data_IF_479009911219
#
_entry.id   IF_479009911219
#
_cell.length_a   1.000
_cell.length_b   1.000
_cell.length_c   1.000
_cell.angle_alpha   90.00
_cell.angle_beta   90.00
_cell.angle_gamma   90.00
#
_symmetry.space_group_name_H-M   'P 1'
#
loop_
_entity.id
_entity.type
_entity.pdbx_description
1 polymer ?
#
# COMPACT_ATOMS: atom_id res chain seq x y z
N UNK A 1 -10.79 11.97 7.36
CA UNK A 1 -10.50 10.61 8.05
C UNK A 1 -9.17 10.06 8.22
N UNK A 2 -8.16 10.60 7.08
CA UNK A 2 -6.75 10.37 7.54
C UNK A 2 -6.03 11.94 8.36
N UNK A 3 -6.70 12.69 8.37
CA UNK A 3 -5.80 13.59 9.29
C UNK A 3 -5.23 14.39 8.36
N UNK A 4 -4.65 14.17 7.61
CA UNK A 4 -3.76 14.62 6.25
C UNK A 4 -4.83 16.14 5.15
N UNK A 5 -4.63 17.03 5.16
CA UNK A 5 -5.67 17.98 4.58
C UNK A 5 -4.43 17.87 2.56
N UNK A 6 -5.88 17.66 2.23
CA UNK A 6 -5.34 17.54 0.71
C UNK A 6 -6.35 18.43 -0.44
N UNK A 7 -5.51 19.11 -1.23
CA UNK A 7 -6.73 20.05 -1.80
C UNK A 7 -6.56 19.29 -3.13
N UNK A 8 -8.04 20.00 -3.87
CA UNK A 8 -7.61 19.40 -5.23
C UNK A 8 -6.76 20.18 -6.24
N UNK A 9 -6.27 20.73 -6.09
CA UNK A 9 -4.23 21.22 -6.87
C UNK A 9 -3.29 20.40 -6.26
N UNK A 10 -3.74 19.05 -5.58
CA UNK A 10 -2.61 18.62 -5.04
C UNK A 10 -3.00 17.17 -5.89
N UNK A 11 -4.45 17.08 -6.40
CA UNK A 11 -4.19 15.48 -7.20
C UNK A 11 -3.80 15.83 -8.70
N UNK A 12 -2.93 15.92 -9.30
CA UNK A 12 -2.06 15.26 -10.72
C UNK A 12 -3.20 14.86 -11.69
N UNK A 13 -3.70 13.70 -11.14
CA UNK A 13 -4.18 12.29 -12.12
C UNK A 13 -5.25 11.13 -10.77
N UNK A 14 -6.01 10.78 -11.09
CA UNK A 14 -7.20 10.02 -10.55
C UNK A 14 -7.73 8.75 -11.42
N UNK A 15 -6.97 7.43 -11.74
CA UNK A 15 -7.73 6.52 -12.51
C UNK A 15 -7.76 5.29 -11.79
N UNK A 16 -8.71 4.46 -12.66
CA UNK A 16 -8.85 2.72 -12.07
C UNK A 16 -7.87 1.75 -12.75
N UNK A 17 -7.00 1.24 -12.14
CA UNK A 17 -6.47 0.08 -12.69
C UNK A 17 -6.92 -1.69 -12.89
N UNK A 18 -6.83 -2.42 -14.40
CA UNK A 18 -7.24 -3.31 -14.28
C UNK A 18 -6.89 -4.01 -13.67
N UNK A 19 -6.89 -5.41 -12.92
CA UNK A 19 -6.03 -6.28 -12.64
C UNK A 19 -5.24 -6.90 -13.66
N UNK A 20 -4.42 -7.66 -13.44
CA UNK A 20 -3.17 -8.40 -14.43
C UNK A 20 -4.62 -9.97 -14.52
N UNK A 21 -5.17 -10.78 -13.40
CA UNK A 21 -6.05 -11.21 -13.87
C UNK A 21 -7.54 -11.02 -13.02
N UNK A 22 -8.92 -11.43 -14.21
CA UNK A 22 -9.79 -11.04 -13.97
C UNK A 22 -10.36 -11.14 -12.44
N UNK A 23 -11.32 -10.49 -11.60
CA UNK A 23 -11.53 -10.89 -10.50
C UNK A 23 -12.92 -10.56 -9.96
N UNK A 24 -13.54 -10.42 -9.42
CA UNK A 24 -14.42 -9.72 -9.04
C UNK A 24 -14.35 -8.56 -8.00
N UNK A 25 -13.13 -8.65 -6.98
CA UNK A 25 -12.86 -7.43 -6.23
C UNK A 25 -12.77 -6.10 -7.34
N UNK A 26 -13.21 -4.87 -6.31
CA UNK A 26 -13.08 -3.58 -6.93
C UNK A 26 -11.91 -3.05 -7.57
N UNK A 27 -11.80 -2.44 -9.00
CA UNK A 27 -10.46 -2.46 -9.46
C UNK A 27 -9.42 -1.23 -8.58
N UNK A 28 -8.64 -1.62 -8.66
CA UNK A 28 -7.38 -0.72 -7.76
C UNK A 28 -7.36 0.89 -7.85
N UNK A 29 -7.69 1.89 -7.17
CA UNK A 29 -7.20 3.28 -7.59
C UNK A 29 -5.74 3.88 -7.58
N UNK A 30 -5.26 4.34 -8.58
CA UNK A 30 -4.19 4.77 -8.50
C UNK A 30 -4.10 6.30 -8.52
N UNK A 31 -3.66 7.13 -7.42
CA UNK A 31 -4.10 8.42 -7.19
C UNK A 31 -2.36 9.47 -7.01
N UNK A 32 -2.29 9.96 -7.99
CA UNK A 32 -0.71 10.65 -8.37
C UNK A 32 -1.07 11.89 -7.22
N UNK A 33 -0.41 12.18 -6.84
CA UNK A 33 0.12 13.27 -5.84
C UNK A 33 1.14 14.93 -6.60
N UNK A 34 0.73 15.49 -6.69
CA UNK A 34 1.41 16.50 -7.12
C UNK A 34 3.21 16.74 -5.86
N UNK A 35 3.49 15.98 -4.84
CA UNK A 35 4.74 16.16 -4.31
C UNK A 35 4.80 14.45 -3.91
N UNK A 36 5.66 14.19 -3.43
CA UNK A 36 6.18 13.40 -1.93
C UNK A 36 5.83 13.20 -1.05
N UNK A 37 5.93 14.50 -0.71
CA UNK A 37 5.83 14.97 0.76
C UNK A 37 4.15 14.14 1.36
N UNK A 38 3.48 14.78 0.48
CA UNK A 38 1.82 14.26 0.57
C UNK A 38 1.42 12.98 0.59
N UNK A 39 2.11 12.10 -0.81
CA UNK A 39 2.10 11.12 -0.59
C UNK A 39 2.31 10.09 0.52
N UNK A 40 4.28 10.60 1.11
CA UNK A 40 4.41 9.85 2.18
C UNK A 40 3.62 10.39 3.54
N UNK A 41 3.33 11.65 4.08
CA UNK A 41 2.31 12.06 5.11
C UNK A 41 0.73 10.96 4.99
N UNK A 42 0.12 10.82 3.67
CA UNK A 42 -1.56 10.01 3.06
C UNK A 42 -1.03 8.52 3.65
N UNK A 43 0.22 7.82 3.26
CA UNK A 43 0.66 6.23 3.71
C UNK A 43 1.10 6.16 5.12
N UNK A 44 1.30 7.22 5.78
CA UNK A 44 2.08 6.89 7.24
C UNK A 44 0.58 7.41 8.12
N UNK A 45 0.12 8.15 7.55
CA UNK A 45 -1.33 8.46 8.34
C UNK A 45 -2.38 7.53 8.04
N UNK A 46 -2.34 7.13 6.50
CA UNK A 46 -3.20 6.08 6.77
C UNK A 46 -2.53 4.17 8.13
N UNK A 47 -1.30 3.90 7.61
CA UNK A 47 -0.85 2.68 8.15
C UNK A 47 -1.17 3.25 9.56
N UNK A 48 -0.78 3.70 10.41
CA UNK A 48 -1.22 4.40 11.63
C UNK A 48 -2.52 4.03 12.35
N UNK A 49 -3.47 4.06 11.63
CA UNK A 49 -5.03 3.65 11.86
C UNK A 49 -5.37 2.41 11.93
N UNK A 50 -4.72 1.50 10.78
CA UNK A 50 -4.71 0.06 10.34
C UNK A 50 -6.27 -0.18 10.02
N UNK A 51 -7.24 0.27 10.41
CA UNK A 51 -8.64 0.23 10.26
C UNK A 51 -9.83 0.81 9.64
N UNK A 52 -8.62 1.27 8.46
CA UNK A 52 -9.29 2.35 7.58
C UNK A 52 -11.06 1.27 6.72
N UNK A 53 -12.28 1.66 6.95
CA UNK A 53 -13.12 1.52 6.39
C UNK A 53 -13.66 2.17 5.44
N UNK A 54 -14.79 2.19 4.34
CA UNK A 54 -15.71 2.47 3.38
C UNK A 54 -16.73 3.05 3.96
N UNK A 55 -17.37 3.00 4.77
CA UNK A 55 -17.80 3.61 6.11
C UNK A 55 -17.71 5.09 6.59
N UNK A 56 -15.91 4.93 6.89
CA UNK A 56 -15.55 5.88 7.56
C UNK A 56 -15.04 7.17 6.72
N UNK A 57 -14.85 6.11 4.70
CA UNK A 57 -14.77 7.52 3.79
C UNK A 57 -15.99 7.91 3.17
N UNK A 58 -17.22 7.58 2.98
CA UNK A 58 -18.24 7.80 2.96
C UNK A 58 -19.26 8.31 3.59
N UNK A 59 -18.99 8.58 4.76
CA UNK A 59 -20.29 8.82 6.11
C UNK A 59 -21.17 7.60 6.12
N UNK A 60 -22.28 7.72 6.17
CA UNK A 60 -23.94 6.95 6.81
C UNK A 60 -24.92 7.00 5.80
N UNK A 61 -24.21 7.86 4.97
CA UNK A 61 -25.84 8.69 3.93
C UNK A 61 -25.28 8.86 2.95
N UNK A 62 -24.21 8.26 2.64
CA UNK A 62 -24.04 7.98 0.73
C UNK A 62 -24.64 6.44 -0.06
N UNK A 63 -25.75 6.69 -0.77
CA UNK A 63 -26.72 5.68 -0.90
C UNK A 63 -25.43 4.57 -1.86
N UNK A 64 -24.67 5.22 -2.35
CA UNK A 64 -23.31 4.14 -3.06
C UNK A 64 -22.81 3.21 -1.96
N UNK A 65 -22.51 3.73 -0.46
CA UNK A 65 -21.92 3.05 0.61
C UNK A 65 -23.11 2.32 1.26
N UNK A 66 -24.51 2.30 1.03
CA UNK A 66 -25.79 1.58 1.40
C UNK A 66 -25.79 0.25 0.87
N UNK A 67 -25.02 0.06 -0.23
CA UNK A 67 -24.76 -1.38 -0.80
C UNK A 67 -23.75 -1.63 -0.35
N UNK A 68 -22.47 -1.32 -0.06
CA UNK A 68 -21.07 -1.36 0.21
C UNK A 68 -20.93 -1.76 1.42
N UNK A 69 -20.65 -3.37 1.76
CA UNK A 69 -20.67 -4.05 2.94
C UNK A 69 -19.18 -3.11 3.16
N UNK A 70 -19.49 -2.90 4.74
CA UNK A 70 -18.39 -2.25 5.19
C UNK A 70 -17.37 -3.16 5.30
N UNK A 71 -15.80 -2.27 4.40
CA UNK A 71 -14.87 -3.47 4.02
C UNK A 71 -13.27 -2.11 4.21
N UNK A 72 -12.75 -3.12 4.02
CA UNK A 72 -11.66 -2.49 5.06
C UNK A 72 -11.15 -2.23 3.63
N UNK A 73 -10.18 -0.86 3.48
CA UNK A 73 -9.68 -0.77 2.77
C UNK A 73 -7.93 -0.02 2.93
N UNK A 74 -7.31 -0.46 1.46
CA UNK A 74 -5.26 0.21 2.61
C UNK A 74 -4.91 1.28 1.41
N UNK A 75 -3.95 1.73 2.19
CA UNK A 75 -3.55 3.18 1.20
C UNK A 75 -1.97 2.52 0.98
N UNK A 76 -1.43 2.20 0.06
CA UNK A 76 0.06 1.75 -0.60
C UNK A 76 0.56 2.46 -1.25
N UNK A 77 2.16 2.33 -1.69
CA UNK A 77 2.78 2.79 -2.48
C UNK A 77 2.38 2.20 -3.68
N UNK A 78 2.24 2.80 -5.20
CA UNK A 78 2.20 2.23 -6.39
C UNK A 78 3.48 1.71 -6.86
N UNK A 79 3.35 0.38 -7.28
CA UNK A 79 4.75 -0.21 -7.42
C UNK A 79 4.85 -0.56 -8.47
N UNK A 80 5.86 -0.72 -9.42
CA UNK A 80 5.96 -1.23 -10.93
C UNK A 80 6.31 -2.91 -10.75
N UNK A 81 5.24 -3.60 -12.39
CA UNK A 81 5.39 -4.88 -12.20
C UNK A 81 6.55 -5.66 -11.83
N UNK A 82 7.99 -5.19 -12.14
CA UNK A 82 8.83 -5.50 -11.62
C UNK A 82 8.65 -5.72 -9.87
N UNK A 83 8.58 -4.28 -9.53
CA UNK A 83 8.71 -4.52 -8.12
C UNK A 83 7.62 -5.10 -7.38
N UNK A 84 6.55 -5.13 -7.66
CA UNK A 84 5.47 -6.09 -7.43
C UNK A 84 5.71 -7.38 -7.66
N UNK A 85 6.42 -8.03 -8.44
CA UNK A 85 7.00 -9.36 -8.05
C UNK A 85 7.82 -9.77 -7.65
N UNK A 86 9.30 -8.95 -7.29
CA UNK A 86 9.73 -8.87 -6.27
C UNK A 86 9.84 -8.95 -4.84
N UNK A 87 9.00 -7.77 -4.56
CA UNK A 87 7.85 -7.74 -3.45
C UNK A 87 6.98 -9.62 -2.99
N UNK A 88 6.25 -9.60 -4.06
CA UNK A 88 5.54 -10.75 -4.17
C UNK A 88 6.71 -12.24 -3.03
N UNK A 89 8.00 -11.96 -4.12
CA UNK A 89 9.17 -13.23 -3.80
C UNK A 89 9.50 -13.05 -2.75
N UNK A 90 9.99 -11.83 -2.27
CA UNK A 90 10.83 -11.57 -0.79
C UNK A 90 9.77 -11.91 0.53
N UNK A 91 8.10 -11.31 0.01
CA UNK A 91 7.39 -11.65 1.13
C UNK A 91 6.86 -13.15 1.66
N UNK A 92 7.44 -13.94 0.36
CA UNK A 92 7.21 -15.47 0.50
C UNK A 92 8.39 -15.93 1.50
N UNK A 93 9.60 -15.61 0.64
CA UNK A 93 11.00 -16.23 1.50
C UNK A 93 10.64 -15.64 2.79
N UNK A 94 10.60 -14.47 3.10
CA UNK A 94 10.95 -13.99 4.08
C UNK A 94 9.75 -14.49 5.09
N UNK A 95 8.55 -15.21 5.08
CA UNK A 95 7.75 -15.63 5.89
C UNK A 95 8.62 -16.98 6.05
N UNK A 96 8.95 -17.75 4.83
CA UNK A 96 9.39 -19.25 5.05
C UNK A 96 10.52 -19.36 6.14
N UNK A 97 11.60 -18.13 6.00
CA UNK A 97 12.81 -17.85 7.04
C UNK A 97 11.93 -17.57 8.51
N UNK A 98 10.94 -17.07 8.60
CA UNK A 98 10.79 -16.32 10.17
C UNK A 98 11.04 -14.68 10.04
N UNK A 99 11.07 -14.01 9.02
CA UNK A 99 10.94 -12.07 9.19
C UNK A 99 9.94 -12.26 9.46
N UNK A 100 9.84 -11.14 10.89
CA UNK A 100 8.43 -10.85 10.98
C UNK A 100 8.00 -9.35 10.70
N UNK A 101 8.84 -8.27 9.82
CA UNK A 101 8.65 -7.51 9.23
C UNK A 101 9.20 -7.32 7.75
N UNK A 102 8.41 -6.75 7.13
CA UNK A 102 7.97 -6.87 4.96
C UNK A 102 7.78 -5.29 5.07
N UNK A 103 8.15 -4.92 4.45
CA UNK A 103 7.44 -3.54 4.37
C UNK A 103 7.86 -3.08 2.57
N UNK A 104 7.23 -1.74 2.35
CA UNK A 104 8.10 -1.28 1.21
C UNK A 104 7.78 0.69 1.76
N UNK A 105 8.90 1.57 1.45
CA UNK A 105 9.33 2.70 2.10
C UNK A 105 9.69 3.08 0.76
N UNK A 106 9.57 4.34 -0.10
CA UNK A 106 10.26 5.11 -0.89
C UNK A 106 10.54 3.96 -2.15
N UNK A 107 9.92 2.87 -2.66
CA UNK A 107 9.57 2.00 -3.50
C UNK A 107 10.71 0.76 -3.48
N UNK A 108 11.69 0.95 -2.27
CA UNK A 108 12.25 -0.02 -1.64
C UNK A 108 11.82 -1.12 -1.07
N UNK A 109 11.74 -2.19 -0.89
CA UNK A 109 11.27 -3.13 -0.51
C UNK A 109 12.66 -3.41 0.79
N UNK A 110 11.92 -3.52 2.46
CA UNK A 110 12.57 -3.81 3.58
C UNK A 110 12.06 -5.00 3.97
N UNK A 111 13.32 -5.88 4.74
CA UNK A 111 12.72 -6.59 5.43
C UNK A 111 13.42 -6.67 6.63
N UNK A 112 12.49 -7.10 8.12
CA UNK A 112 13.94 -7.14 9.32
C UNK A 112 13.39 -8.47 10.04
N UNK A 113 14.38 -9.23 10.66
CA UNK A 113 13.60 -10.50 10.89
C UNK A 113 12.86 -10.18 12.25
N UNK A 114 13.68 -9.81 13.47
CA UNK A 114 13.17 -9.13 14.01
C UNK A 114 13.12 -7.99 14.86
N UNK A 115 13.08 -7.38 15.88
CA UNK A 115 12.89 -6.10 16.75
C UNK A 115 14.47 -5.57 16.92
N UNK A 116 15.70 -6.39 17.14
CA UNK A 116 16.85 -6.58 17.24
C UNK A 116 17.79 -6.45 15.83
N UNK A 117 17.49 -7.70 14.75
CA UNK A 117 17.99 -7.46 13.17
C UNK A 117 18.18 -6.03 12.90
N UNK A 118 18.92 -5.93 11.98
CA UNK A 118 19.09 -4.95 11.04
C UNK A 118 18.23 -5.38 9.76
N UNK A 119 18.34 -3.78 9.31
CA UNK A 119 17.00 -4.10 8.37
C UNK A 119 18.12 -4.24 6.97
N UNK A 120 17.44 -5.20 6.05
CA UNK A 120 17.87 -5.57 4.65
C UNK A 120 16.85 -4.63 3.34
N UNK A 121 17.80 -4.46 2.43
CA UNK A 121 16.99 -4.10 1.28
C UNK A 121 17.10 -4.64 0.55
N UNK A 122 16.05 -4.95 -0.33
CA UNK A 122 15.55 -5.81 -1.71
C UNK A 122 15.53 -4.79 -2.83
N UNK A 123 16.75 -4.68 -3.63
CA UNK A 123 16.41 -3.49 -5.03
C UNK A 123 16.54 -4.43 -5.94
N UNK A 124 16.59 -6.17 -5.77
CA UNK A 124 16.60 -6.74 -7.32
C UNK A 124 16.74 -8.01 -6.35
N UNK A 125 16.06 -9.12 -7.40
CA UNK A 125 16.14 -10.54 -7.68
C UNK A 125 17.38 -11.04 -6.89
N UNK A 126 18.59 -10.60 -6.99
CA UNK A 126 19.53 -10.92 -6.25
C UNK A 126 19.56 -11.19 -4.52
N UNK A 127 19.15 -9.81 -4.68
CA UNK A 127 18.91 -9.48 -2.86
C UNK A 127 18.68 -10.56 -2.41
N UNK A 128 17.83 -11.69 -2.78
CA UNK A 128 16.36 -12.26 -2.50
C UNK A 128 17.42 -13.31 -1.68
N UNK A 129 18.63 -13.44 -1.87
CA UNK A 129 19.58 -14.37 -1.09
C UNK A 129 20.05 -13.62 0.13
N UNK A 130 19.97 -12.60 0.80
CA UNK A 130 20.07 -11.39 1.59
C UNK A 130 19.29 -12.09 2.92
N UNK A 131 18.01 -12.58 1.92
CA UNK A 131 16.93 -13.00 3.05
C UNK A 131 16.90 -14.47 3.71
#
# INVERSE_FOLDING_TARGET
>A
MIGVDIKASDIRSVHRVAPKVPNDRPKNIVLQLTTRRLRDDMIAAASSRRTLTTTQLFGSANSAAATAQNTRFYINEHLTLKNKVLFSNARQLAKSKGYKFVWVKNSCILLRKNDDSRVIHIRCTNDLSKI
#
